data_IF_504833331838
#
_entry.id   IF_504833331838
#
_cell.length_a   1.000
_cell.length_b   1.000
_cell.length_c   1.000
_cell.angle_alpha   90.00
_cell.angle_beta   90.00
_cell.angle_gamma   90.00
#
_symmetry.space_group_name_H-M   'P 1'
#
loop_
_entity.id
_entity.type
_entity.pdbx_description
1 polymer ?
#
# COMPACT_ATOMS: atom_id res chain seq x y z
N UNK A 1 4.22 -46.78 -0.67
CA UNK A 1 5.29 -45.71 -1.11
C UNK A 1 4.01 -44.33 -1.45
N UNK A 2 4.55 -43.28 -0.23
CA UNK A 2 3.49 -42.07 -0.20
C UNK A 2 4.22 -41.07 -1.78
N UNK A 3 3.02 -40.86 -2.51
CA UNK A 3 3.34 -39.81 -3.56
C UNK A 3 3.38 -38.77 -2.88
N UNK A 4 4.86 -38.03 -2.78
CA UNK A 4 4.99 -36.37 -2.31
C UNK A 4 4.05 -35.58 -3.83
N UNK A 5 2.71 -34.68 -3.21
CA UNK A 5 2.49 -34.14 -3.62
C UNK A 5 2.92 -32.93 -3.78
N UNK A 6 4.04 -32.14 -4.85
CA UNK A 6 4.30 -30.70 -4.33
C UNK A 6 3.13 -30.03 -4.68
N UNK A 7 3.22 -29.58 -3.45
CA UNK A 7 2.68 -28.26 -3.01
C UNK A 7 3.34 -26.79 -3.98
N UNK A 8 2.46 -26.88 -4.71
CA UNK A 8 2.61 -25.37 -5.86
C UNK A 8 2.60 -24.01 -4.57
N UNK A 9 3.57 -23.91 -4.29
CA UNK A 9 3.79 -22.53 -3.62
C UNK A 9 2.97 -21.23 -4.12
N UNK A 10 1.85 -20.74 -3.97
CA UNK A 10 1.33 -20.00 -5.09
C UNK A 10 2.67 -19.05 -5.19
N UNK A 11 2.94 -18.32 -6.31
CA UNK A 11 4.15 -17.59 -7.07
C UNK A 11 3.49 -15.82 -6.20
N UNK A 12 4.39 -15.90 -5.14
CA UNK A 12 3.80 -14.48 -4.55
C UNK A 12 4.88 -13.12 -5.33
N UNK A 13 5.52 -13.47 -6.31
CA UNK A 13 6.85 -12.22 -6.74
C UNK A 13 6.52 -12.20 -8.14
N UNK A 14 5.62 -11.69 -8.34
CA UNK A 14 4.87 -11.15 -9.70
C UNK A 14 5.77 -9.51 -9.57
N UNK A 15 6.80 -9.29 -10.26
CA UNK A 15 6.99 -7.89 -9.74
C UNK A 15 6.06 -6.41 -10.33
N UNK A 16 5.98 -5.73 -9.05
CA UNK A 16 5.40 -4.52 -9.89
C UNK A 16 5.93 -3.70 -10.82
N UNK A 17 4.88 -3.62 -12.22
CA UNK A 17 5.07 -3.52 -13.62
C UNK A 17 4.92 -2.56 -13.13
N UNK A 18 5.98 -0.84 -13.26
CA UNK A 18 6.50 0.19 -13.88
C UNK A 18 6.31 0.31 -15.57
N UNK A 19 6.00 -0.09 -16.40
CA UNK A 19 5.91 0.09 -17.69
C UNK A 19 5.34 0.86 -17.86
N UNK A 20 5.60 1.78 -19.38
CA UNK A 20 4.34 2.89 -19.73
C UNK A 20 4.15 4.07 -18.66
N UNK A 21 5.48 4.14 -18.08
CA UNK A 21 5.21 5.36 -17.12
C UNK A 21 6.13 6.43 -17.27
N UNK A 22 5.76 7.77 -17.08
CA UNK A 22 7.35 9.16 -17.48
C UNK A 22 8.35 8.69 -16.45
N UNK A 23 7.92 8.37 -15.71
CA UNK A 23 8.49 8.49 -14.43
C UNK A 23 8.85 7.29 -14.01
N UNK A 24 10.47 7.19 -13.56
CA UNK A 24 11.18 5.86 -12.53
C UNK A 24 10.22 5.46 -11.78
N UNK A 25 10.10 3.89 -11.69
CA UNK A 25 9.37 3.60 -10.33
C UNK A 25 9.48 4.06 -8.70
N UNK A 26 10.67 4.59 -8.52
CA UNK A 26 11.28 5.32 -7.29
C UNK A 26 10.12 6.17 -6.96
N UNK A 27 10.24 7.47 -8.24
CA UNK A 27 9.47 8.36 -7.88
C UNK A 27 7.63 8.32 -7.76
N UNK A 28 7.77 7.02 -8.50
CA UNK A 28 6.34 6.48 -8.05
C UNK A 28 5.80 6.20 -6.78
N UNK A 29 6.51 4.80 -6.40
CA UNK A 29 6.73 4.87 -5.09
C UNK A 29 6.57 5.60 -3.78
N UNK A 30 7.71 6.59 -4.35
CA UNK A 30 7.81 7.49 -3.03
C UNK A 30 6.31 8.22 -3.19
N UNK A 31 5.74 9.31 -4.05
CA UNK A 31 4.54 9.44 -4.19
C UNK A 31 3.54 8.53 -3.56
N UNK A 32 3.61 6.97 -4.17
CA UNK A 32 2.35 6.45 -3.32
C UNK A 32 2.72 6.16 -2.00
N UNK A 33 3.61 6.40 -1.51
CA UNK A 33 4.08 6.19 -0.18
C UNK A 33 3.99 7.42 0.58
N UNK A 34 4.29 8.70 -0.23
CA UNK A 34 3.50 9.82 0.48
C UNK A 34 2.33 9.72 1.14
N UNK A 35 1.53 9.37 -0.18
CA UNK A 35 0.11 9.21 0.28
C UNK A 35 -0.65 8.37 1.34
N UNK A 36 -0.15 7.33 1.59
CA UNK A 36 -0.36 6.61 2.68
C UNK A 36 0.03 6.25 4.08
N UNK A 37 1.24 7.12 3.68
CA UNK A 37 1.91 6.79 4.71
C UNK A 37 1.51 8.42 6.08
N UNK A 38 1.10 9.12 5.51
CA UNK A 38 1.08 10.72 6.23
C UNK A 38 -0.63 11.04 6.26
N UNK A 39 -1.05 11.26 6.77
CA UNK A 39 -2.16 12.40 6.74
C UNK A 39 -2.00 13.33 5.46
N UNK A 40 -1.59 13.53 4.54
CA UNK A 40 -1.46 14.22 3.27
C UNK A 40 -2.54 14.35 2.25
N UNK A 41 -3.12 15.41 2.02
CA UNK A 41 -4.22 15.96 1.01
C UNK A 41 -3.35 15.36 -0.69
N UNK A 42 -3.87 14.89 -1.11
CA UNK A 42 -3.55 14.50 -2.28
C UNK A 42 -2.78 15.91 -3.32
N UNK A 43 -3.06 17.01 -3.06
CA UNK A 43 -3.20 18.80 -3.23
C UNK A 43 -1.64 18.94 -2.82
N UNK A 44 -1.30 18.27 -1.17
CA UNK A 44 -0.02 18.29 -0.30
C UNK A 44 0.82 17.52 -0.82
N UNK A 45 0.01 16.51 -1.60
CA UNK A 45 1.41 15.64 -2.38
C UNK A 45 2.30 15.98 -3.78
N UNK A 46 1.07 16.81 -4.54
CA UNK A 46 1.03 17.47 -5.69
C UNK A 46 2.05 19.03 -5.15
N UNK A 47 2.24 19.03 -4.64
CA UNK A 47 2.99 20.62 -3.76
C UNK A 47 4.37 20.06 -3.54
N UNK A 48 4.49 19.51 -2.56
CA UNK A 48 5.59 18.24 -2.04
C UNK A 48 6.71 18.25 -3.43
N UNK A 49 5.71 17.35 -4.41
CA UNK A 49 6.83 16.92 -5.50
C UNK A 49 7.20 17.85 -6.31
N UNK A 50 6.76 19.00 -6.54
CA UNK A 50 6.33 20.37 -7.38
C UNK A 50 7.87 20.65 -6.77
N UNK A 51 7.61 21.21 -5.99
CA UNK A 51 9.03 21.82 -4.72
C UNK A 51 10.53 21.14 -4.92
N UNK A 52 10.35 19.98 -5.47
CA UNK A 52 11.13 18.79 -5.99
C UNK A 52 11.67 18.93 -7.18
N UNK A 53 11.11 19.91 -7.98
CA UNK A 53 11.23 19.78 -9.44
C UNK A 53 10.02 18.59 -10.45
N UNK A 54 9.36 18.20 -9.37
CA UNK A 54 8.58 16.80 -10.22
C UNK A 54 7.31 17.26 -10.41
N UNK A 55 6.94 17.74 -11.70
CA UNK A 55 5.11 18.14 -12.32
C UNK A 55 4.47 16.66 -12.02
N UNK A 56 3.42 16.30 -11.25
CA UNK A 56 2.70 15.40 -11.06
C UNK A 56 1.42 16.20 -10.67
N UNK A 57 0.20 16.14 -11.61
CA UNK A 57 -1.43 16.31 -11.14
C UNK A 57 -1.70 15.68 -9.93
N UNK A 58 -2.21 16.45 -8.82
CA UNK A 58 -3.05 15.37 -7.88
C UNK A 58 -3.80 14.18 -8.67
N UNK A 59 -4.78 14.47 -9.29
CA UNK A 59 -5.29 13.07 -10.18
C UNK A 59 -4.47 12.21 -10.53
N UNK A 60 -2.80 12.31 -10.62
CA UNK A 60 -1.63 11.36 -11.29
C UNK A 60 -1.46 10.41 -10.05
N UNK A 61 -1.63 11.29 -8.94
CA UNK A 61 -1.12 10.61 -7.73
C UNK A 61 -2.36 10.15 -7.11
N UNK A 62 -3.64 10.32 -7.41
CA UNK A 62 -4.51 9.43 -7.24
C UNK A 62 -5.07 8.21 -7.59
N UNK A 63 -4.61 8.44 -8.74
CA UNK A 63 -5.07 7.06 -10.45
C UNK A 63 -3.32 6.01 -9.64
N UNK A 64 -2.43 6.77 -9.37
CA UNK A 64 -1.05 5.69 -8.98
C UNK A 64 -1.20 4.88 -7.93
N UNK A 65 -1.79 5.77 -6.95
CA UNK A 65 -2.23 4.88 -5.27
C UNK A 65 -3.34 4.16 -5.59
N UNK A 66 -4.60 4.64 -6.55
CA UNK A 66 -5.39 3.20 -6.80
C UNK A 66 -4.83 2.21 -7.66
N UNK A 67 -3.78 2.47 -7.93
CA UNK A 67 -3.22 1.10 -9.21
C UNK A 67 -2.13 0.56 -8.30
N UNK A 68 -1.24 1.27 -7.52
CA UNK A 68 0.35 0.42 -7.30
C UNK A 68 -0.18 0.19 -5.76
N UNK A 69 -1.05 0.96 -4.83
CA UNK A 69 -1.37 0.88 -3.48
C UNK A 69 -1.46 -0.64 -3.26
N UNK A 70 -2.23 -1.35 -3.32
CA UNK A 70 -2.65 -2.35 -3.14
C UNK A 70 -1.11 -3.68 -3.59
N UNK A 71 -0.34 -3.38 -4.64
CA UNK A 71 0.29 -4.10 -4.84
C UNK A 71 1.42 -3.97 -4.06
N UNK A 72 2.01 -2.89 -3.56
CA UNK A 72 2.63 -2.68 -2.61
C UNK A 72 2.01 -3.36 -1.69
N UNK A 73 1.40 -3.00 -0.89
CA UNK A 73 0.64 -3.54 0.33
C UNK A 73 0.93 -4.90 0.78
N UNK A 74 0.61 -5.37 -0.67
CA UNK A 74 0.66 -6.78 -0.31
C UNK A 74 1.99 -7.30 -0.36
N UNK A 75 3.11 -6.42 -0.99
CA UNK A 75 4.38 -6.79 -0.80
C UNK A 75 5.10 -7.28 0.51
N UNK A 76 4.66 -5.59 1.14
CA UNK A 76 4.68 -5.37 2.60
C UNK A 76 4.04 -6.04 3.51
N UNK A 77 3.27 -6.93 3.46
CA UNK A 77 2.16 -7.75 4.61
C UNK A 77 3.42 -9.41 3.64
N UNK A 78 3.35 -9.78 2.37
CA UNK A 78 4.56 -10.74 2.34
C UNK A 78 6.04 -11.22 2.95
N UNK A 79 5.89 -9.70 3.27
CA UNK A 79 7.63 -10.08 4.14
C UNK A 79 7.50 -9.43 5.61
N UNK A 80 6.42 -9.47 6.37
CA UNK A 80 6.17 -9.54 7.68
C UNK A 80 6.77 -10.61 8.16
N UNK A 81 7.36 -10.05 9.33
CA UNK A 81 7.42 -11.51 10.06
C UNK A 81 6.28 -12.89 10.38
N UNK A 82 7.16 -13.55 10.64
CA UNK A 82 5.45 -14.69 11.26
C UNK A 82 4.99 -14.16 12.74
N UNK A 83 3.18 -14.45 12.88
CA UNK A 83 2.62 -13.92 13.71
C UNK A 83 2.99 -14.44 15.32
N UNK A 84 3.03 -13.83 16.04
CA UNK A 84 3.46 -14.02 17.48
C UNK A 84 1.83 -14.96 18.28
N UNK A 85 1.92 -15.10 19.57
CA UNK A 85 0.97 -16.12 19.68
C UNK A 85 -0.09 -14.90 20.20
N UNK A 86 0.00 -13.77 20.70
CA UNK A 86 -0.68 -12.74 21.50
C UNK A 86 -1.05 -11.78 20.69
N UNK A 87 -2.12 -11.64 20.73
CA UNK A 87 -2.82 -9.94 19.88
C UNK A 87 -3.57 -9.40 21.04
N UNK A 88 -3.23 -8.19 20.71
CA UNK A 88 -4.20 -6.75 21.13
C UNK A 88 -5.46 -6.35 20.16
N UNK A 89 -6.51 -6.33 20.69
CA UNK A 89 -7.49 -6.07 20.27
C UNK A 89 -8.00 -4.32 19.95
N UNK A 90 -7.73 -3.62 18.84
CA UNK A 90 -8.27 -2.48 18.98
C UNK A 90 -9.83 -1.72 18.19
N UNK A 91 -10.39 -1.15 18.81
CA UNK A 91 -11.62 -0.55 18.44
C UNK A 91 -11.62 0.80 17.61
N UNK A 92 -11.89 1.26 16.45
CA UNK A 92 -12.20 2.69 15.70
C UNK A 92 -13.36 2.54 15.53
N UNK A 93 -13.74 3.67 16.21
CA UNK A 93 -15.13 4.24 14.98
C UNK A 93 -14.36 5.39 14.22
N UNK A 94 -14.88 5.18 12.67
CA UNK A 94 -14.60 6.08 11.44
C UNK A 94 -15.74 6.41 10.90
N UNK A 95 -15.96 7.88 10.74
CA UNK A 95 -17.19 8.22 10.07
C UNK A 95 -16.67 8.31 8.18
N UNK A 96 -17.62 7.69 7.32
CA UNK A 96 -17.06 7.71 6.29
C UNK A 96 -18.47 8.33 5.48
N UNK A 97 -18.31 9.37 5.00
CA UNK A 97 -19.57 9.88 3.87
C UNK A 97 -20.97 10.67 4.78
N UNK A 98 -20.51 10.14 5.49
CA UNK A 98 -21.20 10.68 7.00
C UNK A 98 -21.76 9.34 7.82
N UNK A 99 -21.63 8.46 7.31
CA UNK A 99 -21.98 6.50 7.78
C UNK A 99 -21.00 6.85 8.65
N UNK A 100 -21.30 6.29 9.99
CA UNK A 100 -20.80 6.00 11.03
C UNK A 100 -19.97 4.04 11.19
N UNK A 101 -18.79 3.99 10.99
CA UNK A 101 -18.39 2.60 10.57
C UNK A 101 -16.80 1.94 11.55
N UNK A 102 -17.21 0.57 12.40
CA UNK A 102 -16.48 0.45 13.26
C UNK A 102 -15.47 -0.64 12.75
N UNK A 103 -14.13 0.02 12.92
CA UNK A 103 -12.93 -0.77 12.68
C UNK A 103 -12.25 -1.50 14.10
N UNK A 104 -12.28 -2.97 13.41
CA UNK A 104 -11.06 -3.80 14.72
C UNK A 104 -10.41 -3.71 13.58
N UNK A 105 -8.83 -3.65 14.53
CA UNK A 105 -8.00 -4.22 14.38
C UNK A 105 -6.79 -4.95 15.84
N UNK A 106 -6.73 -5.93 14.85
CA UNK A 106 -5.40 -6.89 15.65
C UNK A 106 -4.36 -7.04 15.21
N UNK A 107 -3.39 -6.15 16.00
CA UNK A 107 -2.11 -5.74 16.72
C UNK A 107 -1.51 -7.15 17.06
N UNK A 108 -0.68 -8.04 16.96
CA UNK A 108 0.59 -8.49 17.21
C UNK A 108 1.48 -8.32 17.78
N UNK A 109 2.32 -8.46 18.83
CA UNK A 109 3.31 -8.26 20.01
C UNK A 109 4.37 -8.01 19.53
#
# INVERSE_FOLDING_TARGET
MKKSTDAVQPCVDSPISFKGYRFPPDVISYTVWLYYRFPLSLRRVEEMLAARGIELTYETVRCRATKFGLAIARRIRSTASSRSDKWHLDEAAVTIRGVKHWLWRAVDQ
#
